data_IF_517457550270
#
_entry.id   IF_517457550270
#
_cell.length_a   1.000
_cell.length_b   1.000
_cell.length_c   1.000
_cell.angle_alpha   90.00
_cell.angle_beta   90.00
_cell.angle_gamma   90.00
#
_symmetry.space_group_name_H-M   'P 1'
#
loop_
_entity.id
_entity.type
_entity.pdbx_description
1 polymer ?
#
# COMPACT_ATOMS: atom_id res chain seq x y z
N UNK A 1 -14.35 29.08 -30.07
CA UNK A 1 -13.42 29.04 -31.73
C UNK A 1 -12.26 27.92 -31.23
N UNK A 2 -12.13 26.43 -32.36
CA UNK A 2 -11.05 25.77 -32.06
C UNK A 2 -9.89 25.83 -31.78
N UNK A 3 -9.57 26.75 -32.41
CA UNK A 3 -8.54 27.30 -32.75
C UNK A 3 -7.33 27.84 -31.44
N UNK A 4 -8.22 28.45 -30.52
CA UNK A 4 -8.22 28.95 -29.39
C UNK A 4 -7.75 27.67 -28.19
N UNK A 5 -8.74 26.65 -28.29
CA UNK A 5 -8.69 25.68 -27.74
C UNK A 5 -7.35 24.83 -27.90
N UNK A 6 -6.80 24.49 -29.11
CA UNK A 6 -5.55 23.98 -29.75
C UNK A 6 -4.14 25.47 -29.28
N UNK A 7 -4.34 25.91 -28.90
CA UNK A 7 -3.28 26.94 -28.92
C UNK A 7 -3.67 27.21 -27.47
N UNK A 8 -4.62 26.73 -26.33
CA UNK A 8 -4.25 27.03 -25.02
C UNK A 8 -3.77 25.47 -24.91
N UNK A 9 -3.35 24.09 -25.24
CA UNK A 9 -3.18 23.40 -25.06
C UNK A 9 -1.55 22.88 -25.75
N UNK A 10 -1.30 23.85 -26.59
CA UNK A 10 0.06 23.61 -26.78
C UNK A 10 0.92 24.42 -26.19
N UNK A 11 0.44 25.60 -25.74
CA UNK A 11 1.20 26.72 -25.39
C UNK A 11 0.87 26.94 -24.25
N UNK A 12 1.20 26.09 -23.28
CA UNK A 12 1.88 25.78 -21.75
C UNK A 12 2.84 26.42 -21.65
N UNK A 13 3.34 28.02 -21.12
CA UNK A 13 4.50 28.23 -20.98
C UNK A 13 5.64 27.34 -19.71
N UNK A 14 6.76 27.66 -20.06
CA UNK A 14 7.50 27.00 -19.26
C UNK A 14 7.58 27.21 -17.87
N UNK A 15 6.79 28.65 -17.45
CA UNK A 15 6.85 29.15 -16.13
C UNK A 15 5.12 28.51 -15.70
N UNK A 16 4.37 28.35 -16.28
CA UNK A 16 3.22 27.55 -16.20
C UNK A 16 3.08 26.09 -15.99
N UNK A 17 3.98 25.32 -16.05
CA UNK A 17 4.32 24.09 -16.60
C UNK A 17 4.99 23.72 -15.20
N UNK A 18 6.04 24.66 -15.04
CA UNK A 18 6.55 24.77 -13.18
C UNK A 18 5.70 24.95 -12.18
N UNK A 19 4.70 25.97 -12.44
CA UNK A 19 3.92 26.17 -11.52
C UNK A 19 2.69 24.97 -11.45
N UNK A 20 2.37 24.33 -12.50
CA UNK A 20 1.79 22.85 -12.20
C UNK A 20 2.35 22.28 -11.64
N UNK A 21 4.01 21.78 -11.89
CA UNK A 21 4.28 20.88 -11.40
C UNK A 21 4.26 20.83 -9.39
N UNK A 22 4.55 22.28 -9.13
CA UNK A 22 4.94 22.66 -7.94
C UNK A 22 3.36 22.27 -7.25
N UNK A 23 2.18 22.61 -7.75
CA UNK A 23 1.06 22.21 -7.41
C UNK A 23 0.36 21.05 -7.53
N UNK A 24 1.25 19.72 -7.79
CA UNK A 24 1.07 18.88 -8.16
C UNK A 24 0.65 18.01 -6.44
N UNK A 25 -0.73 17.52 -6.20
CA UNK A 25 -0.78 16.79 -5.11
C UNK A 25 -0.84 15.12 -5.26
N UNK A 26 -0.35 14.77 -6.36
CA UNK A 26 -0.81 13.03 -6.64
C UNK A 26 0.44 12.64 -5.57
N UNK A 27 0.72 11.67 -4.70
CA UNK A 27 1.24 11.39 -4.18
C UNK A 27 1.62 9.88 -4.03
N UNK A 28 2.14 9.28 -4.37
CA UNK A 28 1.99 7.64 -4.45
C UNK A 28 2.63 7.03 -2.70
N UNK A 29 2.93 7.47 -2.33
CA UNK A 29 2.75 7.03 -0.88
C UNK A 29 2.28 8.37 -0.06
N UNK A 30 1.98 8.10 1.57
CA UNK A 30 1.99 9.12 2.31
C UNK A 30 3.15 9.50 2.88
N UNK A 31 2.61 10.96 3.52
CA UNK A 31 4.68 11.37 4.01
C UNK A 31 4.72 11.04 5.25
N UNK A 32 4.45 9.89 5.38
CA UNK A 32 4.66 9.32 7.04
C UNK A 32 5.91 8.17 6.30
N UNK A 33 5.74 7.58 4.95
CA UNK A 33 6.23 6.53 4.34
C UNK A 33 7.30 6.51 3.53
N UNK A 34 8.49 5.93 3.47
CA UNK A 34 9.43 5.86 2.29
C UNK A 34 10.51 4.46 2.57
N UNK A 35 10.70 4.56 0.35
CA UNK A 35 10.87 3.50 0.14
C UNK A 35 12.51 3.36 0.37
N UNK A 36 13.02 2.40 0.70
CA UNK A 36 14.80 1.73 1.42
C UNK A 36 15.30 0.70 1.06
N UNK A 37 16.01 0.41 0.98
CA UNK A 37 16.79 -0.86 0.89
C UNK A 37 16.27 -1.59 1.85
N UNK A 38 15.76 -3.09 1.66
CA UNK A 38 15.46 -4.01 3.14
C UNK A 38 16.19 -4.92 3.78
N UNK A 39 16.19 -5.29 5.12
CA UNK A 39 16.99 -6.47 5.36
C UNK A 39 16.13 -7.84 5.07
N UNK A 40 15.22 -7.67 5.04
CA UNK A 40 14.04 -8.61 4.37
C UNK A 40 14.49 -9.12 3.20
N UNK A 41 14.15 -8.27 2.14
CA UNK A 41 14.58 -8.82 0.85
C UNK A 41 14.08 -7.04 -0.36
N UNK A 42 15.05 -6.68 -1.03
CA UNK A 42 15.08 -5.55 -1.73
C UNK A 42 15.06 -4.70 -1.58
N UNK A 43 14.33 -4.01 -1.79
CA UNK A 43 13.52 -2.29 -0.88
C UNK A 43 12.14 -3.13 0.05
N UNK A 44 11.94 -1.91 0.78
CA UNK A 44 10.79 -2.17 1.83
C UNK A 44 10.69 -1.13 1.97
N UNK A 45 8.66 -0.44 2.68
CA UNK A 45 8.57 0.67 3.18
C UNK A 45 8.85 0.51 4.53
N UNK A 46 8.97 1.45 4.93
CA UNK A 46 9.22 2.34 5.98
C UNK A 46 8.90 3.94 6.57
N UNK A 47 9.02 3.44 7.73
CA UNK A 47 8.53 4.60 8.66
C UNK A 47 9.01 6.13 8.73
N UNK A 48 8.48 7.41 8.74
CA UNK A 48 9.22 8.31 8.38
C UNK A 48 9.04 9.21 9.98
N UNK A 49 8.06 8.82 10.58
CA UNK A 49 7.68 9.33 11.67
C UNK A 49 6.90 7.88 12.14
N UNK A 50 6.82 8.36 14.19
CA UNK A 50 5.97 7.42 14.17
C UNK A 50 4.45 7.61 13.71
N UNK A 51 4.00 6.05 14.02
CA UNK A 51 2.78 5.94 13.52
C UNK A 51 1.85 5.19 14.27
N UNK A 52 0.90 5.54 14.86
CA UNK A 52 -0.22 4.98 15.69
C UNK A 52 -0.97 3.77 15.04
N UNK A 53 -0.93 2.75 16.46
CA UNK A 53 -1.64 2.06 16.38
C UNK A 53 -3.28 2.14 15.03
N UNK A 54 -3.94 1.48 14.46
CA UNK A 54 -5.27 1.27 13.56
C UNK A 54 -5.30 2.80 13.14
N UNK A 55 -3.99 2.87 12.30
CA UNK A 55 -4.01 3.83 11.05
C UNK A 55 -4.24 3.30 9.86
N UNK A 56 -4.98 4.22 8.68
CA UNK A 56 -5.37 3.66 7.47
C UNK A 56 -4.11 4.50 6.76
N UNK A 57 -3.38 3.57 6.33
CA UNK A 57 -2.37 4.32 5.17
C UNK A 57 -2.94 4.41 3.78
N UNK A 58 -3.76 4.06 3.78
CA UNK A 58 -4.40 4.01 1.86
C UNK A 58 -4.18 2.47 1.47
N UNK A 59 -5.12 2.68 0.42
CA UNK A 59 -5.67 1.43 -0.44
C UNK A 59 -3.69 0.18 -1.09
N UNK A 60 -3.66 -0.01 -0.65
CA UNK A 60 -2.55 -1.34 -0.74
C UNK A 60 -2.35 -2.02 -2.09
N UNK A 61 -3.85 -2.43 -2.03
CA UNK A 61 -4.35 -3.63 -3.37
C UNK A 61 -5.28 -3.53 -4.02
N UNK A 62 -6.04 -3.96 -5.16
CA UNK A 62 -7.05 -3.57 -5.83
C UNK A 62 -7.10 -5.19 -6.47
N UNK A 63 -8.78 -5.73 -6.01
CA UNK A 63 -8.69 -7.23 -6.51
C UNK A 63 -9.73 -7.21 -7.59
N UNK A 64 -9.40 -7.20 -9.21
CA UNK A 64 -10.56 -7.09 -10.04
C UNK A 64 -11.14 -8.30 -10.36
N UNK A 65 -12.20 -8.95 -10.56
CA UNK A 65 -12.89 -9.86 -11.39
C UNK A 65 -12.91 -9.71 -12.13
N UNK A 66 -12.28 -10.31 -13.84
CA UNK A 66 -12.25 -10.16 -14.89
C UNK A 66 -13.61 -10.44 -15.71
N UNK A 67 -13.85 -12.20 -15.12
CA UNK A 67 -14.57 -13.43 -16.03
C UNK A 67 -14.77 -13.92 -14.98
N UNK A 68 -15.81 -14.56 -14.79
CA UNK A 68 -16.55 -16.08 -13.72
C UNK A 68 -16.05 -16.82 -14.10
N UNK A 69 -14.66 -16.90 -15.25
CA UNK A 69 -14.41 -18.25 -15.21
C UNK A 69 -12.35 -17.48 -15.23
N UNK A 70 -12.23 -16.93 -15.12
CA UNK A 70 -10.81 -16.38 -15.22
C UNK A 70 -10.36 -16.15 -13.74
N UNK A 71 -9.13 -16.52 -13.04
CA UNK A 71 -8.68 -15.61 -11.84
C UNK A 71 -8.44 -14.48 -11.39
N UNK A 72 -8.68 -14.40 -10.53
CA UNK A 72 -9.04 -12.74 -10.15
C UNK A 72 -7.44 -12.31 -10.16
N UNK A 73 -7.41 -11.20 -11.05
CA UNK A 73 -6.35 -10.11 -10.98
C UNK A 73 -6.11 -9.46 -9.41
N UNK A 74 -4.83 -8.98 -9.07
CA UNK A 74 -4.49 -8.73 -8.03
C UNK A 74 -3.83 -7.80 -8.24
N UNK A 75 -4.12 -6.14 -8.29
CA UNK A 75 -3.24 -5.26 -8.89
C UNK A 75 -2.81 -4.77 -7.67
N UNK A 76 -1.24 -4.05 -7.27
CA UNK A 76 -0.56 -3.54 -6.20
C UNK A 76 -0.34 -2.11 -6.14
N UNK A 77 -1.08 -1.20 -5.46
CA UNK A 77 -0.63 0.28 -5.52
C UNK A 77 0.87 0.35 -4.91
N UNK A 78 1.91 1.17 -4.84
CA UNK A 78 3.04 1.68 -4.35
C UNK A 78 2.83 1.20 -3.23
N UNK A 79 1.86 1.48 -1.66
CA UNK A 79 1.74 0.84 -0.78
C UNK A 79 1.78 -0.78 -0.59
N UNK A 80 1.17 -1.50 -1.44
CA UNK A 80 0.92 -2.98 -1.76
C UNK A 80 2.60 -3.35 -2.26
N UNK A 81 3.55 -2.67 -3.40
CA UNK A 81 4.24 -3.18 -3.78
C UNK A 81 5.69 -3.23 -3.17
N UNK A 82 5.58 -2.70 -2.25
CA UNK A 82 7.11 -2.51 -1.60
C UNK A 82 6.61 -2.88 -0.48
N UNK A 83 5.77 -3.34 0.46
CA UNK A 83 5.59 -4.03 1.60
C UNK A 83 6.24 -5.56 1.70
N UNK A 84 7.12 -5.79 2.54
CA UNK A 84 7.57 -7.02 2.80
C UNK A 84 6.74 -8.07 3.35
N UNK A 85 6.95 -9.30 3.05
CA UNK A 85 6.28 -10.12 3.95
C UNK A 85 7.04 -10.31 4.91
N UNK A 86 6.25 -10.81 6.44
CA UNK A 86 6.56 -11.12 7.48
C UNK A 86 5.12 -12.10 8.02
N UNK A 87 5.82 -13.22 8.50
CA UNK A 87 4.75 -14.36 8.72
C UNK A 87 4.49 -14.03 10.40
N UNK A 88 3.45 -14.29 10.95
CA UNK A 88 3.05 -14.28 11.94
C UNK A 88 3.28 -15.64 12.98
N UNK A 89 3.94 -15.45 13.95
CA UNK A 89 4.91 -16.79 14.91
C UNK A 89 3.79 -16.80 16.05
N UNK A 90 3.14 -17.61 16.62
CA UNK A 90 2.44 -18.02 17.40
C UNK A 90 3.46 -19.04 18.49
N UNK A 91 2.91 -19.20 19.64
CA UNK A 91 3.69 -19.90 20.72
C UNK A 91 2.65 -19.99 21.57
N UNK A 92 2.50 -21.55 22.25
CA UNK A 92 1.66 -21.76 23.32
C UNK A 92 2.00 -21.01 24.45
N UNK A 93 0.83 -20.33 25.34
CA UNK A 93 1.10 -19.54 26.80
C UNK A 93 1.02 -20.66 27.96
N UNK A 94 1.34 -19.73 28.86
CA UNK A 94 1.24 -21.29 30.29
C UNK A 94 -0.25 -22.06 30.54
N UNK A 95 -1.40 -21.26 29.54
CA UNK A 95 -2.76 -22.26 29.72
C UNK A 95 -2.68 -23.22 28.44
N UNK A 96 -1.66 -23.40 28.01
CA UNK A 96 -1.52 -24.36 25.93
C UNK A 96 -2.31 -23.77 25.17
N UNK A 97 -2.92 -22.58 25.46
CA UNK A 97 -3.40 -21.55 24.16
C UNK A 97 -2.60 -20.66 23.29
N UNK A 98 -2.82 -20.64 21.92
CA UNK A 98 -1.94 -20.28 21.29
C UNK A 98 -1.61 -18.39 21.12
N UNK A 99 -1.11 -17.93 21.65
CA UNK A 99 -0.78 -16.43 21.36
C UNK A 99 0.09 -16.25 19.90
N UNK A 100 0.17 -14.81 19.45
CA UNK A 100 1.23 -14.31 18.33
C UNK A 100 2.36 -13.61 19.54
N UNK A 101 3.59 -14.26 19.20
CA UNK A 101 5.18 -13.47 19.98
C UNK A 101 5.64 -13.06 18.97
N UNK A 102 5.33 -12.91 17.62
CA UNK A 102 6.16 -12.38 16.72
C UNK A 102 5.19 -11.47 14.83
N UNK A 103 4.88 -10.44 14.42
CA UNK A 103 4.36 -10.78 13.53
C UNK A 103 4.37 -9.67 12.46
N UNK A 104 3.75 -9.43 12.03
CA UNK A 104 3.58 -8.16 10.68
C UNK A 104 3.11 -7.30 11.54
N UNK A 105 3.48 -5.87 11.34
CA UNK A 105 2.96 -4.82 12.05
C UNK A 105 1.86 -4.03 11.18
N UNK A 106 1.77 -4.13 10.29
CA UNK A 106 0.45 -4.08 9.30
C UNK A 106 -0.04 -5.04 9.10
N UNK A 107 -1.85 -4.71 8.58
CA UNK A 107 -2.94 -6.05 7.97
C UNK A 107 -3.85 -5.18 7.12
N UNK A 108 -4.24 -5.97 6.15
CA UNK A 108 -5.01 -5.51 5.11
C UNK A 108 -6.82 -5.56 5.60
N UNK A 109 -7.57 -4.84 5.32
CA UNK A 109 -9.21 -4.50 5.50
C UNK A 109 -9.82 -4.61 3.82
N UNK A 110 -10.59 -5.64 4.06
CA UNK A 110 -11.37 -5.65 2.79
C UNK A 110 -12.27 -4.17 2.76
N UNK A 111 -11.89 -3.45 1.60
CA UNK A 111 -13.21 -2.31 1.64
C UNK A 111 -14.43 -2.43 0.92
N UNK A 112 -15.56 -1.93 1.04
CA UNK A 112 -16.63 -2.27 0.47
C UNK A 112 -16.44 -2.09 -1.27
N UNK A 113 -16.45 -2.41 -1.86
CA UNK A 113 -16.89 -1.95 -3.61
C UNK A 113 -18.03 -2.52 -3.85
N UNK A 114 -17.99 -1.33 -5.25
CA UNK A 114 -19.60 -1.75 -5.91
C UNK A 114 -18.64 -2.42 -7.04
N UNK A 115 -19.56 -3.19 -8.30
CA UNK A 115 -19.07 -4.02 -9.28
C UNK A 115 -18.44 -4.96 -8.96
N UNK A 116 -17.56 -5.43 -9.81
CA UNK A 116 -16.11 -6.42 -9.84
C UNK A 116 -14.98 -6.11 -9.34
N UNK A 117 -14.37 -4.90 -8.86
CA UNK A 117 -13.66 -4.40 -7.96
C UNK A 117 -13.97 -4.65 -6.48
N UNK A 118 -12.76 -4.93 -5.52
CA UNK A 118 -12.28 -5.01 -4.46
C UNK A 118 -11.30 -4.41 -3.95
N UNK A 119 -11.59 -3.40 -2.98
CA UNK A 119 -10.07 -3.06 -2.61
C UNK A 119 -9.58 -2.99 -1.34
N UNK A 120 -8.20 -3.09 -0.89
CA UNK A 120 -7.56 -3.63 0.42
C UNK A 120 -7.18 -2.15 0.92
N UNK A 121 -7.45 -2.21 2.09
CA UNK A 121 -6.56 -0.72 3.03
C UNK A 121 -5.82 -1.34 3.63
N UNK A 122 -4.54 -0.62 3.89
CA UNK A 122 -3.36 -1.26 4.66
C UNK A 122 -3.57 -0.51 5.99
N UNK A 123 -3.48 -1.12 7.13
CA UNK A 123 -3.66 -0.52 8.39
C UNK A 123 -2.49 -1.17 9.20
N UNK A 124 -2.41 -0.23 10.26
CA UNK A 124 -1.37 -0.60 11.14
C UNK A 124 -2.07 -1.65 12.03
N UNK A 125 -0.98 -2.21 13.13
CA UNK A 125 -1.67 -3.78 13.66
C UNK A 125 -1.02 -2.77 14.90
N UNK A 126 -0.03 -2.32 14.89
CA UNK A 126 0.29 -2.00 16.34
C UNK A 126 1.20 -0.79 16.27
N UNK A 127 1.45 0.26 17.06
CA UNK A 127 2.12 1.43 17.21
C UNK A 127 3.85 0.78 16.43
N UNK A 128 4.26 1.77 15.40
CA UNK A 128 5.31 1.81 14.58
C UNK A 128 6.25 2.89 15.04
N UNK A 129 7.40 2.80 14.77
CA UNK A 129 8.49 3.76 15.12
C UNK A 129 9.19 4.31 14.21
N UNK A 130 9.35 5.57 14.06
CA UNK A 130 9.82 5.92 12.78
C UNK A 130 11.43 5.01 12.42
N UNK A 131 11.43 5.06 11.37
CA UNK A 131 12.30 4.09 10.89
C UNK A 131 12.50 2.56 10.95
N UNK A 132 10.85 2.26 11.23
CA UNK A 132 10.36 0.67 11.47
C UNK A 132 10.51 0.65 9.95
N UNK A 133 10.38 -0.77 9.63
CA UNK A 133 9.57 -1.24 8.04
C UNK A 133 8.51 -1.76 8.57
N UNK A 134 7.52 -1.46 7.51
CA UNK A 134 6.23 -2.26 7.40
C UNK A 134 6.31 -3.12 6.44
N UNK A 135 5.86 -3.93 7.40
CA UNK A 135 5.44 -5.69 7.14
C UNK A 135 4.01 -6.08 6.96
N UNK A 136 3.64 -6.90 6.41
CA UNK A 136 2.26 -7.44 5.90
C UNK A 136 2.41 -9.16 5.74
N UNK A 137 1.51 -9.92 6.06
CA UNK A 137 1.34 -11.31 5.88
C UNK A 137 0.63 -11.44 4.49
N UNK A 138 1.20 -11.97 3.49
CA UNK A 138 0.90 -12.34 2.26
C UNK A 138 0.34 -13.46 1.81
N UNK A 139 -0.96 -13.69 2.58
CA UNK A 139 -2.12 -14.69 2.74
C UNK A 139 -2.46 -14.82 1.45
N UNK A 140 -2.67 -13.58 0.56
CA UNK A 140 -3.12 -13.75 -0.85
C UNK A 140 -2.16 -14.09 -2.35
N UNK A 141 -1.01 -14.35 -1.58
CA UNK A 141 -0.27 -14.60 -2.32
C UNK A 141 0.18 -16.45 -2.09
N UNK A 142 0.18 -16.62 -1.51
CA UNK A 142 0.05 -18.59 -1.44
C UNK A 142 0.15 -19.11 -2.46
N UNK A 143 1.61 -19.43 -2.53
CA UNK A 143 1.70 -19.89 -4.50
C UNK A 143 0.68 -21.66 -4.29
N UNK A 144 0.28 -21.49 -5.16
CA UNK A 144 -0.65 -22.63 -5.45
C UNK A 144 0.30 -23.53 -5.71
N UNK A 145 0.59 -24.54 -5.06
CA UNK A 145 1.54 -25.71 -4.80
C UNK A 145 0.97 -27.16 -5.50
#
# INVERSE_FOLDING_TARGET
MTEQNEEHFEVISANKAREFEKKQTYKPLPDSLFIEESFIDGQGLFANNAIAADTDLGISHIEIEKDKMAPLEMIRTPLGGFINHEKTVKEPDSFGKDVEVSGPNCKRIKNRMDGCMISYSLITRRDIKAGEELTLEYSMYVPVK
#
